data_IF_386279458277
#
_entry.id   IF_386279458277
#
_cell.length_a   1.000
_cell.length_b   1.000
_cell.length_c   1.000
_cell.angle_alpha   90.00
_cell.angle_beta   90.00
_cell.angle_gamma   90.00
#
_symmetry.space_group_name_H-M   'P 1'
#
loop_
_entity.id
_entity.type
_entity.pdbx_description
1 polymer ?
#
# COMPACT_ATOMS: atom_id res chain seq x y z
N UNK A 1 -11.13 112.35 -6.36
CA UNK A 1 -11.64 113.14 -6.67
C UNK A 1 -12.25 113.55 -7.88
N UNK A 2 -13.70 114.19 -8.40
CA UNK A 2 -14.45 114.10 -9.28
C UNK A 2 -14.96 112.86 -10.13
N UNK A 3 -16.18 112.49 -10.41
CA UNK A 3 -16.98 112.33 -10.91
C UNK A 3 -17.75 113.91 -11.87
N UNK A 4 -18.28 113.74 -13.30
CA UNK A 4 -18.90 112.98 -13.62
C UNK A 4 -19.12 113.15 -15.13
N UNK A 5 -19.90 112.69 -16.30
CA UNK A 5 -20.79 112.65 -17.26
C UNK A 5 -20.20 113.25 -18.54
N UNK A 6 -20.77 112.20 -19.92
CA UNK A 6 -21.52 112.10 -20.80
C UNK A 6 -21.59 111.35 -22.15
N UNK A 7 -22.51 110.71 -22.33
CA UNK A 7 -23.59 110.68 -23.04
C UNK A 7 -23.49 110.39 -24.78
N UNK A 8 -24.26 109.29 -24.96
CA UNK A 8 -24.25 109.01 -26.78
C UNK A 8 -25.15 107.26 -26.72
N UNK A 9 -26.11 107.83 -26.27
CA UNK A 9 -27.25 106.77 -27.08
C UNK A 9 -27.18 106.45 -28.51
N UNK A 10 -27.59 104.95 -29.23
CA UNK A 10 -28.08 104.50 -30.04
C UNK A 10 -28.78 103.23 -29.40
N UNK A 11 -30.14 102.85 -29.67
CA UNK A 11 -30.79 101.76 -29.61
C UNK A 11 -30.58 101.02 -30.74
N UNK A 12 -30.16 99.08 -30.31
CA UNK A 12 -31.00 98.46 -31.73
C UNK A 12 -31.26 97.23 -30.83
N UNK A 13 -32.53 96.69 -30.88
CA UNK A 13 -33.22 95.16 -30.01
C UNK A 13 -32.66 94.31 -30.95
N UNK A 14 -32.92 92.81 -30.53
CA UNK A 14 -33.47 91.90 -31.01
C UNK A 14 -32.64 90.63 -30.87
N UNK A 15 -33.08 89.68 -29.79
CA UNK A 15 -33.73 88.63 -29.89
C UNK A 15 -32.57 87.27 -30.06
N UNK A 16 -32.25 85.94 -29.17
CA UNK A 16 -32.38 84.82 -29.71
C UNK A 16 -30.73 83.99 -29.58
N UNK A 17 -30.48 83.92 -28.24
CA UNK A 17 -29.79 82.64 -28.10
C UNK A 17 -29.94 81.50 -27.87
N UNK A 18 -30.19 80.46 -29.04
CA UNK A 18 -30.51 79.52 -29.38
C UNK A 18 -30.50 78.00 -28.38
N UNK A 19 -31.06 77.98 -28.24
CA UNK A 19 -30.91 76.67 -27.06
C UNK A 19 -31.23 75.48 -27.88
N UNK A 20 -30.93 75.50 -29.15
CA UNK A 20 -31.11 74.20 -29.94
C UNK A 20 -29.45 74.35 -30.51
N UNK A 21 -28.70 74.91 -30.16
CA UNK A 21 -26.78 74.18 -30.58
C UNK A 21 -26.39 73.85 -29.31
N UNK A 22 -26.96 74.23 -27.93
CA UNK A 22 -26.56 73.85 -26.75
C UNK A 22 -26.91 72.01 -26.91
N UNK A 23 -28.13 71.68 -27.25
CA UNK A 23 -28.33 70.13 -27.11
C UNK A 23 -28.57 69.55 -28.22
N UNK A 24 -27.65 69.85 -29.33
CA UNK A 24 -26.77 68.96 -30.09
C UNK A 24 -25.24 68.73 -30.31
N UNK A 25 -25.16 69.45 -29.00
CA UNK A 25 -23.59 69.60 -28.71
C UNK A 25 -23.46 68.23 -27.52
N UNK A 26 -24.70 68.19 -26.77
CA UNK A 26 -24.76 67.42 -25.27
C UNK A 26 -25.28 65.70 -25.91
N UNK A 27 -26.11 65.94 -26.95
CA UNK A 27 -26.43 64.76 -27.35
C UNK A 27 -25.47 63.88 -28.45
N UNK A 28 -24.71 64.64 -28.90
CA UNK A 28 -23.76 63.83 -29.30
C UNK A 28 -22.11 62.90 -28.90
N UNK A 29 -22.26 64.28 -27.58
CA UNK A 29 -21.46 63.81 -26.22
C UNK A 29 -22.04 62.57 -25.61
N UNK A 30 -23.34 62.63 -25.52
CA UNK A 30 -23.77 61.00 -25.00
C UNK A 30 -23.99 60.00 -26.24
N UNK A 31 -23.96 59.84 -27.25
CA UNK A 31 -23.61 59.02 -27.93
C UNK A 31 -22.45 58.76 -28.25
N UNK A 32 -21.75 59.43 -27.88
CA UNK A 32 -20.05 59.30 -28.39
C UNK A 32 -19.51 58.46 -26.80
N UNK A 33 -20.08 59.06 -25.59
CA UNK A 33 -19.85 58.27 -24.15
C UNK A 33 -20.63 56.45 -24.17
N UNK A 34 -21.70 56.97 -24.76
CA UNK A 34 -22.08 55.08 -24.85
C UNK A 34 -21.94 54.17 -25.70
N UNK A 35 -21.71 54.92 -26.81
CA UNK A 35 -20.90 53.85 -27.78
C UNK A 35 -19.02 53.87 -27.30
N UNK A 36 -18.41 54.57 -26.92
CA UNK A 36 -16.87 54.40 -26.04
C UNK A 36 -17.45 53.41 -24.86
N UNK A 37 -18.49 53.62 -23.75
CA UNK A 37 -18.45 52.78 -23.05
C UNK A 37 -19.22 51.16 -23.62
N UNK A 38 -19.91 51.15 -24.63
CA UNK A 38 -19.91 49.49 -25.07
C UNK A 38 -18.93 49.31 -25.56
N UNK A 39 -17.82 50.02 -26.33
CA UNK A 39 -16.63 49.59 -26.88
C UNK A 39 -15.45 48.71 -25.70
N UNK A 40 -15.62 49.47 -24.47
CA UNK A 40 -14.99 48.98 -23.55
C UNK A 40 -15.56 48.03 -22.87
N UNK A 41 -16.89 47.70 -22.58
CA UNK A 41 -17.30 46.73 -22.09
C UNK A 41 -17.33 45.38 -22.87
N UNK A 42 -17.07 45.42 -24.30
CA UNK A 42 -16.98 44.39 -25.30
C UNK A 42 -15.13 44.23 -24.96
N UNK A 43 -14.46 44.86 -25.15
CA UNK A 43 -13.28 44.64 -24.94
C UNK A 43 -12.75 43.99 -24.01
N UNK A 44 -13.62 44.22 -22.45
CA UNK A 44 -13.42 43.94 -21.20
C UNK A 44 -13.84 42.48 -21.25
N UNK A 45 -15.13 42.16 -21.74
CA UNK A 45 -16.03 40.68 -22.09
C UNK A 45 -14.26 40.27 -23.03
N UNK A 46 -13.97 40.17 -23.85
CA UNK A 46 -13.77 39.48 -24.96
C UNK A 46 -11.92 39.08 -23.92
N UNK A 47 -11.43 40.18 -23.16
CA UNK A 47 -10.50 40.02 -22.59
C UNK A 47 -10.27 38.92 -21.49
N UNK A 48 -11.87 38.76 -20.48
CA UNK A 48 -12.57 37.71 -19.64
C UNK A 48 -12.56 36.74 -20.35
N UNK A 49 -13.04 36.72 -21.38
CA UNK A 49 -13.24 35.02 -22.19
C UNK A 49 -11.71 34.38 -22.27
N UNK A 50 -10.81 35.60 -23.00
CA UNK A 50 -9.64 34.88 -23.67
C UNK A 50 -8.50 34.58 -22.26
N UNK A 51 -8.80 34.96 -20.99
CA UNK A 51 -7.78 35.02 -19.77
C UNK A 51 -8.82 33.10 -19.28
N UNK A 52 -9.81 32.98 -19.14
CA UNK A 52 -10.82 32.17 -18.71
C UNK A 52 -10.37 30.96 -19.25
N UNK A 53 -10.22 31.23 -21.33
CA UNK A 53 -9.90 29.70 -21.78
C UNK A 53 -8.47 29.68 -21.38
N UNK A 54 -7.57 30.86 -21.26
CA UNK A 54 -5.87 30.58 -20.94
C UNK A 54 -6.18 29.52 -19.56
N UNK A 55 -6.47 30.24 -18.60
CA UNK A 55 -6.74 29.15 -17.34
C UNK A 55 -7.19 28.00 -17.18
N UNK A 56 -8.12 27.67 -18.00
CA UNK A 56 -8.68 26.15 -18.03
C UNK A 56 -7.69 25.62 -19.15
N UNK A 57 -6.84 26.03 -20.15
CA UNK A 57 -5.96 24.65 -20.91
C UNK A 57 -4.72 24.71 -19.93
N UNK A 58 -4.20 25.62 -18.77
CA UNK A 58 -3.25 25.47 -17.86
C UNK A 58 -3.53 25.02 -16.89
N UNK A 59 -4.91 24.99 -16.59
CA UNK A 59 -5.09 23.84 -15.67
C UNK A 59 -5.36 22.56 -16.27
N UNK A 60 -5.82 22.33 -16.98
CA UNK A 60 -6.13 20.49 -17.64
C UNK A 60 -4.78 20.13 -18.41
N UNK A 61 -3.62 21.07 -18.51
CA UNK A 61 -2.41 20.45 -19.08
C UNK A 61 -1.36 21.09 -18.67
N UNK A 62 -1.96 21.14 -16.99
CA UNK A 62 -0.39 21.33 -15.68
C UNK A 62 0.22 20.55 -14.81
N UNK A 63 1.33 20.08 -14.48
CA UNK A 63 2.76 19.31 -14.41
C UNK A 63 1.24 17.79 -13.28
N UNK A 64 -0.05 18.59 -12.41
CA UNK A 64 -0.35 18.14 -11.86
C UNK A 64 -1.50 16.94 -12.80
N UNK A 65 -2.25 17.27 -14.30
CA UNK A 65 -2.43 16.76 -15.05
C UNK A 65 -1.72 15.43 -15.16
N UNK A 66 -1.10 14.49 -14.74
CA UNK A 66 -0.73 13.25 -14.82
C UNK A 66 -1.69 12.23 -15.98
N UNK A 67 -1.57 13.05 -17.32
CA UNK A 67 -2.06 11.53 -18.02
C UNK A 67 -1.57 10.41 -17.99
N UNK A 68 -1.79 9.61 -17.40
CA UNK A 68 -1.18 8.28 -17.41
C UNK A 68 -2.02 7.76 -18.31
N UNK A 69 -1.13 6.88 -19.42
CA UNK A 69 -1.60 6.26 -20.36
C UNK A 69 -2.39 5.11 -20.08
N UNK A 70 -3.58 5.28 -20.28
CA UNK A 70 -4.73 3.96 -20.07
C UNK A 70 -4.58 2.74 -21.34
N UNK A 71 -3.81 1.66 -20.45
CA UNK A 71 -3.64 0.42 -21.74
C UNK A 71 -5.39 -0.10 -21.21
N UNK A 72 -5.89 -0.52 -22.67
CA UNK A 72 -6.64 -1.21 -22.71
C UNK A 72 -6.80 -2.76 -23.97
N UNK A 73 -6.54 -3.96 -23.36
CA UNK A 73 -6.78 -4.81 -24.29
C UNK A 73 -7.64 -4.98 -25.32
N UNK A 74 -7.36 -5.66 -27.12
CA UNK A 74 -8.22 -5.73 -27.56
C UNK A 74 -9.19 -7.12 -28.18
N UNK A 75 -9.95 -7.21 -29.19
CA UNK A 75 -10.47 -8.30 -29.59
C UNK A 75 -9.03 -9.50 -30.01
N UNK A 76 -8.17 -9.22 -30.19
CA UNK A 76 -6.77 -10.22 -30.14
C UNK A 76 -6.15 -10.60 -29.28
N UNK A 77 -5.91 -9.53 -28.06
CA UNK A 77 -5.05 -10.06 -27.14
C UNK A 77 -5.93 -9.60 -26.01
N UNK A 78 -5.99 -10.91 -25.48
CA UNK A 78 -7.19 -10.72 -23.98
C UNK A 78 -6.49 -10.37 -22.39
N UNK A 79 -5.43 -10.64 -22.52
CA UNK A 79 -4.62 -10.44 -21.46
C UNK A 79 -3.27 -10.41 -21.70
N UNK A 80 -2.22 -9.63 -21.33
CA UNK A 80 -0.61 -9.49 -21.43
C UNK A 80 -0.28 -10.01 -19.76
N UNK A 81 0.75 -10.58 -19.78
CA UNK A 81 1.47 -10.86 -17.80
C UNK A 81 2.98 -11.11 -18.59
N UNK A 82 3.71 -10.44 -17.62
CA UNK A 82 5.23 -10.87 -18.09
C UNK A 82 6.17 -9.87 -18.26
N UNK A 83 7.35 -10.35 -18.85
CA UNK A 83 8.60 -9.42 -19.05
C UNK A 83 8.99 -9.13 -20.36
N UNK A 84 9.24 -8.43 -20.86
CA UNK A 84 9.82 -8.24 -22.12
C UNK A 84 10.42 -6.60 -22.19
N UNK A 85 12.03 -7.02 -22.77
CA UNK A 85 13.02 -5.84 -23.14
C UNK A 85 13.05 -4.99 -21.82
N UNK A 86 12.58 -5.39 -20.79
CA UNK A 86 13.13 -4.11 -19.60
C UNK A 86 11.58 -3.71 -18.82
N UNK A 87 10.73 -3.93 -19.74
CA UNK A 87 9.20 -3.54 -19.44
C UNK A 87 8.71 -5.13 -18.61
N UNK A 88 7.87 -4.42 -17.38
CA UNK A 88 6.91 -5.62 -17.33
C UNK A 88 5.36 -4.89 -17.07
N UNK A 89 4.58 -6.26 -17.61
CA UNK A 89 3.44 -6.04 -17.99
C UNK A 89 2.71 -6.52 -16.86
N UNK A 90 1.73 -6.20 -16.10
CA UNK A 90 0.54 -6.49 -15.05
C UNK A 90 -0.76 -6.27 -15.24
N UNK A 91 -1.33 -6.77 -13.75
CA UNK A 91 -2.77 -6.51 -13.88
C UNK A 91 -3.15 -6.02 -12.21
N UNK A 92 -3.56 -5.13 -11.97
CA UNK A 92 -4.38 -5.24 -10.54
C UNK A 92 -5.76 -4.42 -10.85
N UNK A 93 -6.59 -4.10 -9.44
CA UNK A 93 -8.11 -4.21 -9.46
C UNK A 93 -7.96 -3.06 -10.53
N UNK A 94 -7.12 -1.78 -10.43
CA UNK A 94 -7.42 -0.73 -11.37
C UNK A 94 -7.12 -0.85 -12.75
N UNK A 95 -7.13 -2.06 -12.96
CA UNK A 95 -6.62 -1.91 -14.74
C UNK A 95 -5.28 -2.80 -15.11
N UNK A 96 -4.83 -2.95 -16.38
CA UNK A 96 -3.32 -3.30 -16.86
C UNK A 96 -2.83 -2.01 -16.38
N UNK A 97 -1.80 -2.62 -16.36
CA UNK A 97 -0.22 -1.73 -16.10
C UNK A 97 1.15 -1.83 -16.42
N UNK A 98 1.96 -1.18 -16.92
CA UNK A 98 3.02 -1.27 -17.82
C UNK A 98 3.52 -0.58 -16.76
N UNK A 99 5.29 -1.17 -16.17
CA UNK A 99 6.52 -0.55 -15.98
C UNK A 99 7.77 -0.73 -16.07
N UNK A 100 8.75 0.14 -15.78
CA UNK A 100 9.80 -0.23 -16.35
C UNK A 100 10.55 -1.69 -15.19
N UNK A 101 10.89 -2.33 -15.63
CA UNK A 101 11.90 -3.21 -14.62
C UNK A 101 12.91 -2.76 -13.91
N UNK A 102 12.27 -2.89 -12.60
CA UNK A 102 13.46 -2.04 -11.79
C UNK A 102 14.03 -3.54 -11.42
N UNK A 103 15.39 -4.11 -11.11
CA UNK A 103 16.32 -4.87 -10.20
C UNK A 103 16.48 -4.06 -8.78
N UNK A 104 15.54 -4.54 -7.97
CA UNK A 104 15.79 -3.92 -6.49
C UNK A 104 17.66 -4.07 -6.04
N UNK A 105 18.06 -3.25 -5.56
CA UNK A 105 19.17 -3.38 -4.71
C UNK A 105 18.82 -4.88 -3.55
N UNK A 106 20.60 -5.65 -3.46
CA UNK A 106 20.18 -6.46 -2.28
C UNK A 106 20.45 -5.74 -1.16
N UNK A 107 19.29 -5.18 -0.13
CA UNK A 107 19.64 -4.55 1.21
C UNK A 107 20.62 -5.25 2.24
N UNK A 108 20.81 -6.77 2.04
CA UNK A 108 21.71 -7.47 2.89
C UNK A 108 21.46 -7.25 4.38
N UNK A 109 20.03 -7.64 4.68
CA UNK A 109 19.96 -7.54 5.99
C UNK A 109 20.29 -8.30 7.27
N UNK A 110 20.65 -8.48 8.26
CA UNK A 110 20.61 -9.17 9.33
C UNK A 110 19.74 -10.55 9.20
N UNK A 111 18.87 -10.48 9.10
CA UNK A 111 17.48 -11.13 8.73
C UNK A 111 17.44 -12.13 7.43
N UNK A 112 18.08 -11.16 6.60
CA UNK A 112 18.79 -12.15 5.31
C UNK A 112 19.65 -13.35 5.26
N UNK A 113 20.64 -12.71 6.05
CA UNK A 113 22.17 -13.19 6.47
C UNK A 113 21.69 -14.53 7.45
N UNK A 114 20.67 -14.34 8.70
CA UNK A 114 19.89 -15.54 9.45
C UNK A 114 19.53 -16.67 8.51
N UNK A 115 18.74 -15.94 7.29
CA UNK A 115 18.08 -17.09 6.53
C UNK A 115 19.12 -17.78 5.36
N UNK A 116 20.10 -16.90 5.37
CA UNK A 116 20.94 -17.85 4.29
C UNK A 116 21.85 -18.62 4.93
N UNK A 117 22.35 -18.64 6.20
CA UNK A 117 23.28 -19.22 7.17
C UNK A 117 22.60 -20.58 7.76
N UNK A 118 21.14 -20.38 7.84
CA UNK A 118 20.16 -21.75 8.05
C UNK A 118 19.92 -22.64 6.40
N UNK A 119 19.80 -21.80 5.82
CA UNK A 119 19.99 -23.06 4.33
C UNK A 119 21.05 -23.19 3.91
N UNK A 120 22.28 -22.56 3.73
CA UNK A 120 23.34 -22.91 4.05
C UNK A 120 23.86 -24.57 4.88
N UNK A 121 23.73 -24.00 6.14
CA UNK A 121 23.50 -25.40 7.09
C UNK A 121 23.07 -26.02 7.18
N UNK A 122 22.04 -26.28 6.96
CA UNK A 122 20.99 -27.45 6.33
C UNK A 122 21.14 -27.86 4.67
N UNK A 123 21.73 -26.86 4.00
CA UNK A 123 22.74 -27.78 2.63
C UNK A 123 23.68 -28.48 3.03
N UNK A 124 24.47 -28.13 4.34
CA UNK A 124 25.80 -29.01 4.58
C UNK A 124 25.65 -30.18 5.45
N UNK A 125 24.16 -30.13 6.03
CA UNK A 125 23.57 -31.43 7.09
C UNK A 125 23.08 -32.33 6.23
N UNK A 126 22.80 -32.19 5.32
CA UNK A 126 22.22 -33.09 4.36
C UNK A 126 23.40 -33.88 3.60
N UNK A 127 24.57 -32.76 3.24
CA UNK A 127 25.56 -33.94 3.16
C UNK A 127 26.20 -34.87 3.93
N UNK A 128 26.45 -34.27 5.06
CA UNK A 128 27.02 -34.89 6.62
C UNK A 128 26.15 -36.65 6.39
N UNK A 129 25.03 -36.47 6.04
CA UNK A 129 24.15 -37.56 6.28
C UNK A 129 24.46 -39.05 5.79
N UNK A 130 24.14 -40.04 6.43
CA UNK A 130 24.35 -41.64 5.61
C UNK A 130 23.92 -41.55 4.22
N UNK A 131 24.06 -42.80 3.65
CA UNK A 131 23.40 -43.18 2.58
C UNK A 131 22.28 -43.50 3.36
N UNK A 132 22.30 -44.73 4.24
CA UNK A 132 20.60 -45.02 4.78
C UNK A 132 19.77 -44.13 4.50
N UNK A 133 19.99 -42.94 5.55
CA UNK A 133 19.49 -41.71 5.70
C UNK A 133 18.83 -40.91 4.90
N UNK A 134 19.63 -40.54 3.25
CA UNK A 134 18.76 -39.99 2.25
C UNK A 134 18.07 -40.78 1.45
N UNK A 135 18.37 -42.27 1.26
CA UNK A 135 17.66 -43.09 0.96
C UNK A 135 16.27 -43.08 1.67
N UNK A 136 15.72 -42.89 2.90
CA UNK A 136 14.64 -42.68 3.90
C UNK A 136 14.54 -41.34 3.25
N UNK A 137 14.73 -40.23 3.39
CA UNK A 137 14.18 -39.03 3.26
C UNK A 137 13.80 -39.74 1.25
N UNK A 138 14.04 -39.86 0.84
CA UNK A 138 13.86 -39.98 -0.53
C UNK A 138 12.47 -40.82 -0.62
N UNK A 139 12.37 -42.05 0.23
CA UNK A 139 11.37 -42.92 0.04
C UNK A 139 10.03 -42.18 1.07
N UNK A 140 10.06 -41.22 1.61
CA UNK A 140 8.62 -40.46 2.09
C UNK A 140 8.51 -39.47 1.37
N UNK A 141 8.92 -39.00 -0.04
CA UNK A 141 8.85 -37.86 -0.70
C UNK A 141 7.68 -37.67 -0.39
N UNK A 142 6.84 -38.64 -1.49
CA UNK A 142 5.37 -38.73 -1.80
C UNK A 142 4.33 -38.36 -1.16
N UNK A 143 4.79 -38.78 0.42
CA UNK A 143 3.65 -38.36 1.43
C UNK A 143 4.00 -36.84 1.97
N UNK A 144 4.99 -36.23 1.26
CA UNK A 144 4.87 -34.60 1.57
C UNK A 144 4.96 -33.78 0.18
N UNK A 145 3.89 -34.82 -0.53
CA UNK A 145 3.52 -33.80 -1.75
C UNK A 145 2.62 -32.35 -1.44
N UNK A 146 2.92 -31.84 -2.51
CA UNK A 146 1.91 -30.49 -2.53
C UNK A 146 1.31 -30.19 -3.96
N UNK A 147 0.36 -29.55 -3.77
CA UNK A 147 -0.48 -28.90 -5.19
C UNK A 147 -0.12 -27.89 -5.16
N UNK A 148 0.66 -27.63 -6.84
CA UNK A 148 0.62 -26.52 -7.34
C UNK A 148 -0.04 -25.58 -7.93
N UNK A 149 -0.18 -24.49 -8.32
CA UNK A 149 -1.07 -23.19 -8.61
C UNK A 149 -1.76 -23.92 -9.99
N UNK A 150 -1.76 -24.72 -10.37
CA UNK A 150 -2.41 -25.48 -11.66
C UNK A 150 -3.08 -26.66 -11.07
N UNK A 151 -2.76 -26.90 -9.95
CA UNK A 151 -4.12 -28.21 -9.10
C UNK A 151 -3.25 -29.38 -9.15
N UNK A 152 -1.57 -29.32 -10.21
CA UNK A 152 -0.69 -30.88 -10.28
C UNK A 152 0.00 -31.11 -8.94
N UNK A 153 -0.06 -32.39 -8.65
CA UNK A 153 0.65 -32.31 -7.01
C UNK A 153 2.00 -32.97 -7.77
N UNK A 154 2.99 -31.71 -6.99
CA UNK A 154 4.30 -31.80 -7.39
C UNK A 154 5.11 -32.25 -5.91
N UNK A 155 5.72 -33.77 -6.44
CA UNK A 155 7.23 -34.13 -5.13
C UNK A 155 8.05 -33.66 -4.94
N UNK A 156 8.48 -32.99 -3.46
CA UNK A 156 10.16 -31.93 -3.93
C UNK A 156 11.52 -33.74 -3.82
N UNK A 157 12.14 -33.13 -4.15
CA UNK A 157 13.17 -34.36 -3.68
C UNK A 157 13.65 -34.95 -2.66
N UNK A 158 14.23 -35.97 -2.05
CA UNK A 158 14.40 -36.26 -0.49
C UNK A 158 15.55 -34.83 0.15
N UNK A 159 16.36 -34.41 -0.86
CA UNK A 159 17.15 -32.64 -0.27
C UNK A 159 16.22 -31.87 0.33
N UNK A 160 15.27 -31.36 -0.96
CA UNK A 160 14.29 -30.31 -0.56
C UNK A 160 13.56 -30.36 -0.01
N UNK A 161 13.09 -31.80 0.51
CA UNK A 161 12.44 -32.11 1.88
C UNK A 161 13.14 -31.97 3.30
N UNK A 162 13.77 -32.75 3.39
CA UNK A 162 15.16 -32.53 4.43
C UNK A 162 15.15 -30.84 4.85
N UNK A 163 15.62 -30.00 3.57
CA UNK A 163 15.88 -28.74 3.76
C UNK A 163 14.98 -27.85 4.55
N UNK A 164 13.79 -28.34 3.11
CA UNK A 164 11.92 -27.43 4.27
C UNK A 164 11.72 -28.29 5.50
N UNK A 165 11.72 -29.39 6.07
CA UNK A 165 11.27 -30.09 7.35
C UNK A 165 12.02 -28.94 8.17
N UNK A 166 13.08 -29.28 7.80
CA UNK A 166 14.42 -28.81 8.95
C UNK A 166 14.18 -27.37 8.98
N UNK A 167 14.08 -26.39 7.34
CA UNK A 167 14.01 -24.92 7.86
C UNK A 167 12.43 -24.60 9.14
N UNK A 168 11.44 -25.77 8.84
CA UNK A 168 10.60 -25.39 9.67
C UNK A 168 10.73 -25.85 10.73
N UNK A 169 11.69 -26.80 11.53
CA UNK A 169 12.05 -27.37 13.02
C UNK A 169 12.82 -25.81 13.47
N UNK A 170 13.54 -25.66 12.67
CA UNK A 170 14.08 -24.33 13.20
C UNK A 170 13.59 -23.39 13.38
N UNK A 171 12.78 -22.63 12.60
CA UNK A 171 11.68 -21.48 12.75
C UNK A 171 10.88 -22.13 13.59
N UNK A 172 10.47 -23.03 14.34
CA UNK A 172 9.96 -23.53 16.35
C UNK A 172 11.28 -23.70 17.14
N UNK A 173 12.37 -23.10 16.76
CA UNK A 173 13.36 -22.98 17.38
C UNK A 173 14.05 -24.63 17.77
N UNK A 174 13.29 -25.47 17.36
CA UNK A 174 14.14 -27.21 17.23
C UNK A 174 15.02 -27.40 16.51
N UNK A 175 16.10 -28.11 17.31
CA UNK A 175 17.08 -28.86 16.41
C UNK A 175 16.57 -29.31 14.78
N UNK A 176 17.36 -29.38 14.01
CA UNK A 176 17.36 -30.36 12.83
C UNK A 176 17.16 -31.73 12.99
N UNK A 177 16.62 -32.51 12.28
CA UNK A 177 16.58 -33.61 12.22
C UNK A 177 17.46 -34.52 11.51
N UNK A 178 17.63 -35.60 11.49
CA UNK A 178 18.89 -36.19 10.45
C UNK A 178 17.81 -37.57 10.16
N UNK A 179 16.88 -38.22 10.60
CA UNK A 179 16.00 -39.04 10.15
C UNK A 179 14.36 -38.58 9.75
N UNK A 180 14.03 -39.33 8.71
CA UNK A 180 12.21 -38.22 8.27
C UNK A 180 11.27 -39.05 9.19
N UNK A 181 10.69 -38.20 9.36
CA UNK A 181 9.24 -39.06 10.48
C UNK A 181 7.98 -38.75 9.61
N UNK A 182 6.83 -40.31 9.08
CA UNK A 182 6.28 -40.33 8.55
C UNK A 182 5.08 -39.09 8.86
N UNK A 183 4.10 -37.96 7.73
CA UNK A 183 3.40 -36.88 8.12
C UNK A 183 2.79 -37.74 8.80
N UNK A 184 2.47 -37.12 9.86
CA UNK A 184 1.22 -36.98 11.15
C UNK A 184 -0.05 -36.30 10.59
N UNK A 185 0.17 -35.27 10.12
CA UNK A 185 -0.73 -34.10 9.92
C UNK A 185 -0.78 -32.71 11.63
N UNK A 186 -0.87 -31.66 11.07
CA UNK A 186 -1.45 -31.05 12.06
C UNK A 186 -2.09 -30.30 11.95
N UNK A 187 -3.20 -30.58 12.58
CA UNK A 187 -4.49 -29.66 12.90
C UNK A 187 -4.62 -27.84 12.97
N UNK A 188 -5.61 -27.43 12.37
CA UNK A 188 -5.50 -26.33 11.79
C UNK A 188 -5.50 -24.84 13.57
N UNK A 189 -5.09 -24.27 13.82
CA UNK A 189 -5.29 -23.65 15.01
C UNK A 189 -6.49 -22.29 14.26
N UNK A 190 -6.82 -21.52 14.97
CA UNK A 190 -8.36 -20.73 14.81
C UNK A 190 -7.46 -19.50 15.58
N UNK A 191 -7.43 -17.96 15.21
CA UNK A 191 -7.34 -17.17 16.00
C UNK A 191 -8.45 -16.25 16.62
N UNK A 192 -8.46 -16.37 17.90
CA UNK A 192 -9.55 -15.68 18.94
C UNK A 192 -9.33 -14.39 18.34
N UNK A 193 -9.96 -13.50 19.94
CA UNK A 193 -9.57 -12.18 19.81
C UNK A 193 -7.72 -11.98 20.04
N UNK A 194 -7.82 -10.52 19.39
CA UNK A 194 -5.83 -9.79 19.43
C UNK A 194 -6.51 -8.78 20.18
N UNK A 195 -5.83 -8.95 21.44
CA UNK A 195 -5.27 -7.23 22.30
C UNK A 195 -4.36 -6.83 21.94
N UNK A 196 -4.17 -5.81 21.56
CA UNK A 196 -3.04 -4.52 21.75
C UNK A 196 -3.63 -3.82 22.32
N UNK A 197 -2.27 -3.22 24.07
CA UNK A 197 -2.54 -2.16 25.06
C UNK A 197 -1.09 -1.23 24.42
N UNK A 198 -1.20 0.12 24.61
CA UNK A 198 -0.56 0.82 24.50
C UNK A 198 0.07 1.42 25.92
N UNK A 199 -0.96 1.02 26.93
CA UNK A 199 -1.09 0.87 28.85
C UNK A 199 -1.73 0.19 29.28
N UNK A 200 -1.71 -0.70 30.15
CA UNK A 200 -2.01 -1.42 31.13
C UNK A 200 -1.99 -2.78 30.14
N UNK A 201 -2.85 -3.85 30.15
CA UNK A 201 -1.99 -5.21 30.49
C UNK A 201 -1.94 -6.03 29.24
N UNK A 202 -1.16 -7.28 29.05
CA UNK A 202 -0.83 -7.71 28.50
C UNK A 202 -1.15 -7.47 27.01
N UNK A 203 -0.54 -7.19 26.02
CA UNK A 203 -0.66 -8.13 24.52
C UNK A 203 -0.95 -9.27 24.71
N UNK A 204 -1.89 -9.81 24.20
CA UNK A 204 -2.51 -10.98 23.94
C UNK A 204 -3.05 -11.53 22.92
N UNK A 205 -3.17 -12.99 22.28
CA UNK A 205 -3.78 -13.23 21.05
C UNK A 205 -4.39 -14.82 21.96
N UNK A 206 -5.98 -14.37 21.64
CA UNK A 206 -6.10 -15.97 22.02
C UNK A 206 -6.39 -16.59 20.95
N UNK A 207 -6.18 -18.12 21.37
CA UNK A 207 -6.94 -19.04 20.15
C UNK A 207 -7.37 -20.61 20.33
N UNK A 208 -8.17 -21.18 19.37
CA UNK A 208 -8.42 -22.65 19.77
C UNK A 208 -8.01 -23.78 18.85
N UNK A 209 -8.04 -25.13 18.66
CA UNK A 209 -7.91 -25.41 20.38
C UNK A 209 -6.97 -24.76 21.21
N UNK A 210 -6.81 -25.00 22.45
CA UNK A 210 -6.45 -24.61 23.42
C UNK A 210 -6.39 -25.87 25.04
N UNK A 211 -4.97 -25.90 25.51
CA UNK A 211 -3.50 -25.55 24.68
C UNK A 211 -3.11 -26.07 23.85
N UNK A 212 -1.97 -25.73 22.61
CA UNK A 212 -1.31 -26.60 22.32
C UNK A 212 -0.80 -27.71 22.33
N UNK A 213 -0.85 -28.45 21.17
CA UNK A 213 -0.38 -30.35 21.67
C UNK A 213 1.15 -29.90 22.66
N UNK A 214 1.15 -31.24 23.00
CA UNK A 214 2.68 -30.86 23.69
C UNK A 214 3.89 -31.42 22.69
N UNK A 215 3.59 -31.73 21.21
CA UNK A 215 4.21 -32.16 20.10
C UNK A 215 3.97 -30.84 19.10
N UNK A 216 3.43 -29.66 19.50
CA UNK A 216 3.28 -28.03 18.35
C UNK A 216 3.79 -27.17 19.09
N UNK A 217 4.41 -26.66 18.57
CA UNK A 217 5.47 -25.25 18.73
C UNK A 217 4.22 -24.03 18.47
N UNK A 218 3.82 -23.00 19.22
CA UNK A 218 2.81 -21.93 18.59
C UNK A 218 3.83 -21.19 18.36
N UNK A 219 3.58 -20.27 16.59
CA UNK A 219 4.77 -18.88 15.88
C UNK A 219 3.69 -18.17 15.91
N UNK A 220 3.79 -16.82 16.65
CA UNK A 220 2.73 -15.78 16.71
C UNK A 220 3.73 -14.74 15.63
N UNK A 221 3.25 -14.31 14.54
CA UNK A 221 3.97 -13.51 13.66
C UNK A 221 2.43 -12.21 13.34
N UNK A 222 3.00 -10.93 13.46
CA UNK A 222 2.61 -9.57 13.87
C UNK A 222 3.25 -9.00 12.66
N UNK A 223 2.41 -7.81 12.27
CA UNK A 223 3.13 -6.45 11.43
C UNK A 223 3.49 -5.80 12.47
N UNK A 224 4.12 -4.76 12.08
CA UNK A 224 4.23 -3.51 12.12
C UNK A 224 3.00 -2.06 12.59
N UNK A 225 2.90 -1.48 13.60
CA UNK A 225 2.13 -0.69 13.67
C UNK A 225 1.65 -0.04 12.27
N UNK A 226 0.60 -0.27 12.19
CA UNK A 226 -0.41 0.65 10.64
C UNK A 226 -1.31 1.07 10.97
N UNK A 227 -1.67 2.21 9.62
CA UNK A 227 -2.90 3.17 9.83
C UNK A 227 -4.16 2.41 9.90
N UNK A 228 -5.47 2.93 10.65
CA UNK A 228 -5.94 1.94 10.89
C UNK A 228 -7.13 1.80 9.29
N UNK A 229 -6.95 2.49 8.26
CA UNK A 229 -7.55 2.28 7.07
C UNK A 229 -6.60 1.10 5.91
N UNK A 230 -5.41 0.91 6.53
CA UNK A 230 -5.21 -0.89 5.83
C UNK A 230 -5.91 -1.46 6.22
N UNK A 231 -6.21 -2.37 5.39
CA UNK A 231 -7.11 -3.79 5.69
C UNK A 231 -6.47 -4.96 4.91
N UNK A 232 -5.45 -5.20 4.32
CA UNK A 232 -4.39 -6.14 3.87
C UNK A 232 -2.75 -5.86 4.18
N UNK A 233 -2.16 -6.62 5.30
CA UNK A 233 -0.97 -6.87 5.70
C UNK A 233 -0.51 -7.74 5.49
N UNK A 234 -0.30 -8.90 4.24
CA UNK A 234 0.02 -9.79 4.30
C UNK A 234 1.59 -9.68 3.98
N UNK A 235 2.35 -8.69 3.78
CA UNK A 235 3.93 -8.13 3.01
C UNK A 235 3.99 -8.14 4.63
N UNK A 236 3.40 -7.51 5.55
CA UNK A 236 3.72 -7.25 6.90
C UNK A 236 4.73 -7.71 7.75
N UNK A 237 3.89 -9.07 7.58
CA UNK A 237 3.94 -9.96 8.99
C UNK A 237 5.81 -10.11 9.36
N UNK A 238 5.99 -10.61 10.23
CA UNK A 238 7.58 -11.32 10.93
C UNK A 238 6.67 -11.54 12.20
N UNK A 239 7.94 -12.66 12.47
CA UNK A 239 7.47 -13.85 13.51
C UNK A 239 7.86 -12.92 14.97
N UNK A 240 7.36 -12.80 15.62
CA UNK A 240 7.49 -11.99 17.12
C UNK A 240 7.91 -12.76 17.82
N UNK A 241 7.09 -14.40 18.24
CA UNK A 241 7.35 -14.77 19.67
C UNK A 241 7.05 -16.57 18.67
N UNK A 242 8.00 -17.61 19.23
CA UNK A 242 7.94 -18.97 19.40
C UNK A 242 7.42 -19.31 21.11
N UNK A 243 6.15 -19.83 20.91
CA UNK A 243 5.89 -20.32 22.39
C UNK A 243 6.72 -22.05 22.67
N UNK A 244 7.02 -22.29 23.31
CA UNK A 244 7.10 -23.99 23.91
C UNK A 244 5.66 -24.45 23.27
N UNK A 245 5.94 -25.67 23.25
CA UNK A 245 4.80 -26.41 23.48
C UNK A 245 3.77 -26.80 24.75
N UNK A 246 2.70 -27.38 24.56
CA UNK A 246 1.59 -27.25 25.67
C UNK A 246 1.34 -25.70 26.39
N UNK A 247 1.49 -24.72 25.07
CA UNK A 247 0.76 -22.85 25.06
C UNK A 247 -0.44 -23.01 25.13
N UNK A 248 -0.86 -22.44 26.54
CA UNK A 248 -2.17 -21.94 26.57
C UNK A 248 -2.41 -20.94 26.06
N UNK A 249 -3.72 -20.39 25.81
CA UNK A 249 -4.92 -18.89 25.25
C UNK A 249 -4.85 -18.84 26.56
N UNK A 250 -4.98 -17.56 26.82
CA UNK A 250 -4.21 -16.21 25.31
C UNK A 250 -2.25 -16.38 25.60
N UNK A 251 -1.87 -16.28 24.55
CA UNK A 251 -0.42 -16.33 24.10
C UNK A 251 -0.11 -14.86 24.58
N UNK A 252 0.84 -14.61 25.71
CA UNK A 252 1.63 -12.83 25.47
C UNK A 252 2.86 -12.97 25.01
N UNK A 253 2.78 -12.35 23.91
CA UNK A 253 3.95 -11.71 22.94
C UNK A 253 4.10 -9.94 23.55
N UNK A 254 3.95 -9.28 24.63
CA UNK A 254 4.01 -8.10 24.35
C UNK A 254 5.41 -7.54 24.51
N UNK A 255 6.35 -8.57 25.36
CA UNK A 255 7.97 -8.00 25.54
C UNK A 255 8.85 -7.66 24.41
N UNK A 256 8.18 -8.92 23.58
CA UNK A 256 9.13 -9.13 22.11
C UNK A 256 8.24 -8.74 21.39
N UNK A 257 7.47 -8.53 21.02
CA UNK A 257 6.67 -7.39 20.22
C UNK A 257 7.81 -5.82 20.40
N UNK A 258 7.21 -5.20 21.34
CA UNK A 258 7.73 -4.08 22.07
C UNK A 258 9.40 -3.96 21.50
N UNK A 259 10.47 -4.76 22.00
CA UNK A 259 11.50 -5.35 21.32
C UNK A 259 11.87 -4.90 19.76
N UNK A 260 10.93 -5.86 19.40
CA UNK A 260 10.87 -5.39 17.49
C UNK A 260 10.48 -4.37 16.74
N UNK A 261 9.04 -4.02 17.47
CA UNK A 261 8.61 -2.70 16.99
C UNK A 261 8.33 -1.32 17.35
N UNK A 262 8.87 -1.36 18.98
CA UNK A 262 9.08 -0.39 20.04
C UNK A 262 7.44 -0.37 20.48
N UNK A 263 6.93 0.64 20.91
CA UNK A 263 6.20 0.86 21.99
C UNK A 263 5.04 1.26 21.27
N UNK A 264 3.77 -0.03 21.87
CA UNK A 264 2.84 0.63 21.22
C UNK A 264 2.51 2.19 20.75
N UNK A 265 1.44 2.72 19.84
CA UNK A 265 0.52 3.81 20.16
C UNK A 265 -0.84 3.93 20.07
N UNK A 266 -1.53 4.10 20.89
CA UNK A 266 -2.92 3.97 20.93
C UNK A 266 -3.49 4.68 19.31
N UNK A 267 -4.14 4.21 18.91
CA UNK A 267 -5.16 4.23 17.45
C UNK A 267 -4.37 4.01 16.47
N UNK A 268 -3.14 3.16 16.59
CA UNK A 268 -2.70 2.01 15.73
C UNK A 268 -3.10 0.93 15.10
N UNK A 269 -3.39 0.56 13.81
CA UNK A 269 -3.53 -0.88 13.65
C UNK A 269 -2.85 -2.14 13.71
N UNK A 270 -2.85 -3.08 14.32
CA UNK A 270 -2.41 -4.38 14.12
C UNK A 270 -2.87 -5.53 13.98
N UNK A 271 -2.32 -6.47 12.68
CA UNK A 271 -3.07 -7.97 12.72
C UNK A 271 -1.67 -8.82 13.07
N UNK A 272 -2.21 -9.94 13.73
CA UNK A 272 -1.76 -10.98 14.08
C UNK A 272 -2.26 -12.07 13.48
N UNK A 273 -1.19 -13.04 13.11
CA UNK A 273 -1.48 -14.35 12.86
C UNK A 273 -0.56 -15.33 13.29
N UNK A 274 -1.61 -16.74 13.52
CA UNK A 274 -0.71 -17.55 14.22
C UNK A 274 -0.81 -18.91 13.28
N UNK A 275 0.45 -19.82 13.67
CA UNK A 275 0.40 -21.41 13.31
C UNK A 275 1.19 -22.25 14.12
N UNK A 276 0.70 -23.32 14.13
CA UNK A 276 1.30 -23.79 15.06
C UNK A 276 2.54 -25.21 14.00
N UNK A 277 3.98 -25.14 14.40
CA UNK A 277 4.78 -26.36 13.60
C UNK A 277 4.42 -27.95 14.86
N UNK A 278 4.70 -28.67 14.05
CA UNK A 278 4.94 -29.79 14.95
C UNK A 278 6.46 -30.36 15.12
N UNK A 279 6.54 -30.33 15.88
CA UNK A 279 8.27 -30.54 16.88
C UNK A 279 9.13 -31.47 16.49
N UNK A 280 8.16 -32.60 16.25
CA UNK A 280 8.79 -34.17 15.28
C UNK A 280 8.81 -33.83 13.83
N UNK A 281 8.02 -33.78 13.37
CA UNK A 281 8.35 -33.88 11.55
C UNK A 281 8.46 -32.39 10.81
N UNK A 282 8.07 -30.99 11.67
CA UNK A 282 8.08 -29.85 11.27
C UNK A 282 6.65 -29.48 10.14
N UNK A 283 5.71 -30.61 10.18
CA UNK A 283 4.55 -29.90 9.39
C UNK A 283 4.24 -28.55 9.90
N UNK A 284 3.54 -28.16 9.49
CA UNK A 284 2.90 -26.95 9.67
C UNK A 284 1.66 -26.05 9.53
N UNK A 285 0.96 -25.78 10.38
CA UNK A 285 -0.94 -26.14 10.43
C UNK A 285 -1.15 -24.85 8.94
N UNK A 286 -2.12 -24.60 8.90
CA UNK A 286 -2.85 -23.55 8.35
C UNK A 286 -2.86 -22.22 9.26
N UNK A 287 -2.36 -21.26 8.44
CA UNK A 287 -2.87 -20.24 9.15
C UNK A 287 -3.64 -19.31 9.45
N UNK A 288 -3.87 -18.75 10.68
CA UNK A 288 -5.16 -18.21 10.80
C UNK A 288 -4.88 -16.46 11.49
N UNK A 289 -5.48 -16.00 11.20
CA UNK A 289 -5.68 -14.27 11.22
C UNK A 289 -6.51 -13.48 12.01
N UNK A 290 -5.80 -12.62 12.85
CA UNK A 290 -6.93 -11.26 13.74
C UNK A 290 -6.30 -9.96 13.63
N UNK A 291 -7.07 -8.94 14.09
CA UNK A 291 -6.89 -7.50 13.71
C UNK A 291 -7.18 -7.19 14.92
N UNK A 292 -6.68 -5.86 14.99
CA UNK A 292 -6.93 -5.33 16.64
C UNK A 292 -6.35 -3.81 16.00
N UNK A 293 -7.60 -2.69 16.40
CA UNK A 293 -6.63 -1.38 17.01
C UNK A 293 -6.40 -1.15 17.90
N UNK A 294 -5.16 -0.63 18.49
CA UNK A 294 -4.24 -0.34 19.32
C UNK A 294 -5.06 0.49 20.63
N UNK A 295 -5.22 0.00 21.75
CA UNK A 295 -6.18 0.65 23.00
C UNK A 295 -4.82 1.82 23.63
#
# INVERSE_FOLDING_TARGET
MADPCYSGDVIFHILGYDKKQSLLCTNNNHKLKTTIMKAILFFLIAVFNSATNSLATILESGPWAKHLAKVKFGALITEMRGKVGGTVISRNRGGAYIKNKVTPLNPNTSFQQVVKARLASLSQGWRGLTEAQRVAWCAIVDLYARTDIFGDLRNPSGQQLYVRVNSNLENAGQAAIADPVFPVGVDAIVSGALVMNSVGPLSTIAYTPTPTPASHALIVEATEQLSQGIMNANSKFRQIEVFAPAQASPADFSVTYAAKFGALVTGTKVFSRIRQIRTDTGEVSGTSQSSTTTL
#
